data_IF_752856193244
#
_entry.id   IF_752856193244
#
_cell.length_a   1.000
_cell.length_b   1.000
_cell.length_c   1.000
_cell.angle_alpha   90.00
_cell.angle_beta   90.00
_cell.angle_gamma   90.00
#
_symmetry.space_group_name_H-M   'P 1'
#
loop_
_entity.id
_entity.type
_entity.pdbx_description
1 polymer ?
#
# COMPACT_ATOMS: atom_id res chain seq x y z
N UNK A 1 9.62 3.65 7.07
CA UNK A 1 8.67 4.73 6.41
C UNK A 1 8.24 4.08 5.08
N UNK A 2 6.89 4.12 4.89
CA UNK A 2 6.45 2.92 3.46
C UNK A 2 5.73 4.33 2.06
N UNK A 3 5.60 3.71 1.32
CA UNK A 3 5.30 4.67 0.50
C UNK A 3 3.44 4.26 -0.02
N UNK A 4 2.79 3.63 0.77
CA UNK A 4 1.52 3.62 -0.03
C UNK A 4 0.75 4.30 0.20
N UNK A 5 0.76 5.67 0.61
CA UNK A 5 -0.11 6.71 1.11
C UNK A 5 0.24 7.26 -0.45
N UNK A 6 1.51 7.53 -0.91
CA UNK A 6 2.12 8.08 -1.63
C UNK A 6 1.48 7.57 -2.91
N UNK A 7 1.57 5.86 -3.35
CA UNK A 7 1.18 5.86 -4.59
C UNK A 7 -0.40 5.79 -4.83
N UNK A 8 -0.92 5.76 -3.62
CA UNK A 8 -2.52 5.61 -3.26
C UNK A 8 -3.50 6.66 -3.41
N UNK A 9 -2.55 8.15 -3.10
CA UNK A 9 -2.62 9.44 -3.24
C UNK A 9 -2.91 9.59 -5.41
N UNK A 10 -1.74 8.97 -5.75
CA UNK A 10 -0.98 9.13 -7.41
C UNK A 10 -2.24 8.97 -8.05
N UNK A 11 -3.15 7.83 -7.59
CA UNK A 11 -4.42 7.45 -8.37
C UNK A 11 -5.59 7.49 -7.88
N UNK A 12 -5.37 9.11 -6.91
CA UNK A 12 -6.82 9.83 -6.32
C UNK A 12 -7.71 9.11 -5.72
N UNK A 13 -6.87 7.30 -5.23
CA UNK A 13 -7.67 7.16 -4.17
C UNK A 13 -7.99 7.47 -2.81
N UNK A 14 -8.89 7.40 -1.93
CA UNK A 14 -9.40 7.35 -0.58
C UNK A 14 -8.69 5.68 0.41
N UNK A 15 -8.77 6.10 1.78
CA UNK A 15 -8.27 4.74 2.16
C UNK A 15 -8.90 3.80 2.08
N UNK A 16 -10.57 4.06 2.12
CA UNK A 16 -11.52 3.43 2.02
C UNK A 16 -11.81 2.73 0.52
N UNK A 17 -11.57 3.44 -0.44
CA UNK A 17 -11.35 2.72 -1.84
C UNK A 17 -10.07 1.51 -1.75
N UNK A 18 -8.77 1.94 -1.29
CA UNK A 18 -7.53 1.34 -1.21
C UNK A 18 -8.43 -0.10 -0.33
N UNK A 19 -9.61 0.21 0.57
CA UNK A 19 -9.09 -1.36 1.72
C UNK A 19 -10.57 -1.85 1.18
N UNK A 20 -11.24 -1.54 0.11
CA UNK A 20 -12.05 -2.32 -0.56
C UNK A 20 -11.61 -2.92 -1.46
N UNK A 21 -10.28 -2.98 -2.56
CA UNK A 21 -9.65 -3.36 -2.97
C UNK A 21 -9.39 -4.69 -2.72
N UNK A 22 -8.57 -4.58 -1.45
CA UNK A 22 -7.30 -5.28 -0.15
C UNK A 22 -8.45 -6.17 0.11
N UNK A 23 -9.93 -6.23 0.07
CA UNK A 23 -10.67 -6.89 0.94
C UNK A 23 -11.00 -6.51 2.72
N UNK A 24 -10.53 -5.70 3.19
CA UNK A 24 -9.91 -4.92 4.09
C UNK A 24 -10.95 -3.87 4.95
N UNK A 25 -10.36 -3.70 6.17
CA UNK A 25 -11.41 -2.01 6.90
C UNK A 25 -10.29 -0.88 6.27
N UNK A 26 -11.11 0.09 6.14
CA UNK A 26 -9.87 1.72 6.29
C UNK A 26 -9.12 1.38 7.49
N UNK A 27 -9.46 1.25 8.41
CA UNK A 27 -8.94 1.36 9.62
C UNK A 27 -7.13 0.60 9.31
N UNK A 28 -7.18 -0.58 8.78
CA UNK A 28 -6.05 -1.26 8.51
C UNK A 28 -5.50 -0.80 7.43
N UNK A 29 -5.98 -0.10 6.41
CA UNK A 29 -4.97 0.78 5.60
C UNK A 29 -3.86 1.68 6.20
N UNK A 30 -4.96 2.36 6.74
CA UNK A 30 -4.66 4.00 7.78
C UNK A 30 -3.91 3.29 8.89
N UNK A 31 -3.26 2.09 9.57
CA UNK A 31 -2.31 1.55 10.40
C UNK A 31 -1.10 1.34 9.34
N UNK A 32 -1.41 0.36 8.03
CA UNK A 32 -0.06 0.05 7.08
C UNK A 32 0.54 1.59 6.98
N UNK A 33 -0.14 2.48 6.34
CA UNK A 33 0.38 4.05 5.69
C UNK A 33 0.89 4.82 7.46
N UNK A 34 0.78 4.53 8.19
CA UNK A 34 1.36 5.10 9.49
C UNK A 34 1.79 4.35 10.20
N UNK A 35 2.13 3.00 9.47
CA UNK A 35 3.56 2.28 10.23
C UNK A 35 2.86 1.61 11.49
N UNK A 36 1.49 2.15 11.79
CA UNK A 36 1.08 0.81 13.28
C UNK A 36 0.90 -0.63 13.14
N UNK A 37 0.81 -0.64 12.20
CA UNK A 37 0.75 -2.24 11.69
C UNK A 37 1.42 -2.70 10.13
N UNK A 38 2.55 -4.00 10.42
CA UNK A 38 3.39 -4.20 9.69
C UNK A 38 1.93 -5.14 8.52
N UNK A 39 2.32 -4.34 7.45
CA UNK A 39 1.76 -5.27 6.42
C UNK A 39 2.89 -6.53 6.03
N UNK A 40 1.65 -7.64 6.20
CA UNK A 40 2.60 -8.99 5.82
C UNK A 40 3.06 -9.49 4.48
N UNK A 41 3.24 -10.33 3.94
CA UNK A 41 3.78 -10.64 2.46
C UNK A 41 2.51 -10.77 1.55
N UNK A 42 1.39 -11.38 2.30
CA UNK A 42 0.25 -11.68 1.47
C UNK A 42 -0.28 -9.84 0.77
N UNK A 43 -0.39 -9.26 1.94
CA UNK A 43 -1.12 -7.84 1.91
C UNK A 43 -0.01 -6.82 1.07
N UNK A 44 1.63 -6.97 1.08
CA UNK A 44 2.47 -6.27 -0.32
C UNK A 44 2.21 -6.91 -1.47
N UNK A 45 2.12 -8.08 -1.82
CA UNK A 45 1.78 -8.52 -2.76
C UNK A 45 0.39 -8.27 -3.22
N UNK A 46 -0.56 -8.11 -2.65
CA UNK A 46 -2.31 -7.49 -3.19
C UNK A 46 -1.22 -5.82 -3.27
N UNK A 47 -1.19 -5.19 -2.54
CA UNK A 47 -0.55 -3.87 -2.72
C UNK A 47 0.54 -3.79 -4.18
N UNK A 48 1.37 -4.57 -4.73
CA UNK A 48 2.19 -4.72 -5.68
C UNK A 48 0.99 -4.66 -6.60
N UNK A 49 0.13 -5.70 -6.65
CA UNK A 49 -0.68 -6.08 -8.00
C UNK A 49 -1.82 -5.06 -7.96
N UNK A 50 -2.14 -4.34 -7.39
CA UNK A 50 -2.60 -3.44 -7.27
C UNK A 50 -2.38 -2.27 -8.08
N UNK A 51 -1.60 -1.78 -7.43
CA UNK A 51 -0.79 -0.24 -8.28
C UNK A 51 -0.35 -0.59 -10.01
N UNK A 52 -0.02 -1.96 -9.78
CA UNK A 52 0.43 -2.03 -11.31
C UNK A 52 -0.56 -2.46 -12.03
N UNK A 53 -1.68 -3.50 -11.82
CA UNK A 53 -2.68 -3.02 -12.65
C UNK A 53 -3.61 -1.66 -12.44
N UNK A 54 -3.54 -0.86 -12.05
CA UNK A 54 -3.98 0.61 -12.08
C UNK A 54 -2.97 1.48 -13.10
N UNK A 55 -1.63 0.52 -13.28
CA UNK A 55 -0.34 1.87 -14.05
C UNK A 55 0.65 2.15 -13.53
N UNK A 56 0.56 1.59 -12.23
CA UNK A 56 1.50 2.04 -11.24
C UNK A 56 2.91 0.53 -11.41
N UNK A 57 3.83 0.70 -12.32
CA UNK A 57 5.02 0.02 -12.54
C UNK A 57 5.74 0.40 -10.85
N UNK A 58 5.46 -1.03 -9.87
CA UNK A 58 6.23 -0.92 -8.09
C UNK A 58 6.27 -2.18 -8.21
N UNK A 59 7.36 -2.37 -7.43
CA UNK A 59 7.96 -3.73 -6.60
C UNK A 59 7.52 -3.39 -5.06
N UNK A 60 8.08 -4.39 -3.98
CA UNK A 60 7.77 -4.63 -2.54
C UNK A 60 8.75 -3.41 -2.27
N UNK A 61 9.87 -3.34 -2.92
CA UNK A 61 10.86 -2.36 -2.48
C UNK A 61 10.51 -0.82 -2.67
N UNK A 62 9.89 -0.77 -3.35
CA UNK A 62 9.35 0.63 -4.22
C UNK A 62 8.30 0.95 -2.68
N UNK A 63 7.12 0.55 -2.56
CA UNK A 63 6.30 0.10 -1.36
C UNK A 63 6.96 0.61 -0.06
N UNK A 64 7.90 -0.32 0.24
CA UNK A 64 8.59 -0.40 1.60
C UNK A 64 9.94 -0.81 1.28
N UNK A 65 10.40 0.06 1.10
CA UNK A 65 12.29 0.40 1.37
C UNK A 65 13.03 -0.02 1.96
N UNK A 66 14.19 -0.91 1.88
CA UNK A 66 14.71 -1.02 2.68
C UNK A 66 14.95 0.25 3.69
N UNK A 67 15.21 0.12 5.27
CA UNK A 67 15.80 1.34 6.20
C UNK A 67 17.59 1.63 5.46
N UNK A 68 17.69 2.80 5.30
CA UNK A 68 18.69 3.07 4.83
C UNK A 68 20.00 2.88 5.84
N UNK A 69 20.99 2.26 5.36
CA UNK A 69 21.65 1.65 6.46
C UNK A 69 22.44 2.49 7.01
#
# INVERSE_FOLDING_TARGET
>A
MNYISRYRKKLGLTQTDLAKELGCTKGNISHYENGRRKADLEVCRQLVSFFNNKGINVTIDDIFPPKAV
#
